data_IF_547062237372
#
_entry.id   IF_547062237372
#
_cell.length_a   1.000
_cell.length_b   1.000
_cell.length_c   1.000
_cell.angle_alpha   90.00
_cell.angle_beta   90.00
_cell.angle_gamma   90.00
#
_symmetry.space_group_name_H-M   'P 1'
#
loop_
_entity.id
_entity.type
_entity.pdbx_description
1 polymer ?
#
# COMPACT_ATOMS: atom_id res chain seq x y z
N UNK A 1 -12.75 -26.12 -8.44
CA UNK A 1 -11.49 -25.60 -8.69
C UNK A 1 -11.60 -24.39 -8.84
N UNK A 2 -12.06 -23.53 -7.88
CA UNK A 2 -12.27 -22.26 -8.24
C UNK A 2 -10.97 -21.17 -8.62
N UNK A 3 -10.66 -20.84 -9.71
CA UNK A 3 -9.88 -19.78 -9.79
C UNK A 3 -9.87 -18.14 -9.05
N UNK A 4 -8.98 -18.16 -8.04
CA UNK A 4 -9.14 -17.05 -7.64
C UNK A 4 -8.60 -15.89 -8.58
N UNK A 5 -9.44 -15.34 -9.15
CA UNK A 5 -9.05 -13.77 -9.73
C UNK A 5 -8.04 -12.83 -9.57
N UNK A 6 -8.15 -13.39 -8.07
CA UNK A 6 -6.93 -12.10 -7.11
C UNK A 6 -5.63 -12.34 -7.59
N UNK A 7 -5.05 -11.13 -7.70
CA UNK A 7 -3.49 -11.58 -7.84
C UNK A 7 -3.10 -10.33 -6.93
N UNK A 8 -3.40 -9.30 -6.91
CA UNK A 8 -3.18 -8.33 -5.01
C UNK A 8 -4.35 -7.75 -4.64
N UNK A 9 -3.85 -7.52 -3.42
CA UNK A 9 -4.88 -6.82 -2.57
C UNK A 9 -4.13 -5.73 -1.62
N UNK A 10 -5.09 -4.39 -1.61
CA UNK A 10 -4.20 -3.95 -0.49
C UNK A 10 -5.23 -3.06 0.60
N UNK A 11 -4.71 -3.46 1.68
CA UNK A 11 -5.70 -2.82 2.92
C UNK A 11 -4.76 -2.12 3.46
N UNK A 12 -5.02 -0.81 3.78
CA UNK A 12 -4.46 0.54 4.99
C UNK A 12 -5.49 0.78 5.78
N UNK A 13 -4.96 0.85 7.15
CA UNK A 13 -5.22 0.45 8.23
C UNK A 13 -5.43 2.29 8.79
N UNK A 14 -6.16 2.96 9.05
CA UNK A 14 -5.64 4.15 9.85
C UNK A 14 -6.51 4.33 11.13
N UNK A 15 -5.13 4.73 11.73
CA UNK A 15 -5.20 5.14 13.78
C UNK A 15 -6.41 6.06 14.03
N UNK A 16 -7.11 5.76 15.02
CA UNK A 16 -7.65 6.72 15.26
C UNK A 16 -7.27 8.15 16.05
N UNK A 17 -5.83 8.07 16.20
CA UNK A 17 -4.53 8.67 16.90
C UNK A 17 -4.38 9.93 15.34
N UNK A 18 -4.60 9.04 14.18
CA UNK A 18 -4.32 10.23 13.12
C UNK A 18 -5.67 11.26 13.18
N UNK A 19 -6.62 11.42 13.78
CA UNK A 19 -7.78 12.47 13.54
C UNK A 19 -7.69 13.21 14.96
N UNK A 20 -7.81 14.46 14.48
CA UNK A 20 -8.39 15.73 15.51
C UNK A 20 -9.87 15.59 15.90
N UNK A 21 -10.43 14.64 15.44
CA UNK A 21 -11.66 14.13 16.17
C UNK A 21 -12.38 13.04 15.62
N UNK A 22 -12.81 12.23 16.17
CA UNK A 22 -13.08 10.61 16.14
C UNK A 22 -14.21 10.46 16.53
N UNK A 23 -15.49 10.32 16.02
CA UNK A 23 -16.93 9.60 16.72
C UNK A 23 -17.70 8.70 15.54
N UNK A 24 -17.44 7.67 16.10
CA UNK A 24 -18.42 6.28 15.60
C UNK A 24 -19.81 6.02 16.77
N UNK A 25 -20.82 6.49 15.93
CA UNK A 25 -22.61 6.36 16.41
C UNK A 25 -22.92 5.06 15.82
N UNK A 26 -23.36 4.18 16.42
CA UNK A 26 -24.07 2.93 15.93
C UNK A 26 -25.71 3.43 15.84
N UNK A 27 -25.98 3.44 14.83
CA UNK A 27 -28.26 3.58 14.69
C UNK A 27 -28.32 2.08 15.14
N UNK A 28 -27.97 0.85 15.21
CA UNK A 28 -28.20 -0.12 15.53
C UNK A 28 -27.83 -1.20 16.40
N UNK A 29 -27.36 -0.38 17.88
CA UNK A 29 -26.96 -0.89 19.22
C UNK A 29 -27.61 -0.92 19.85
N UNK A 30 -28.18 -2.28 20.56
CA UNK A 30 -29.14 -2.30 21.31
C UNK A 30 -28.69 -2.12 22.89
N UNK A 31 -29.42 -1.55 23.72
CA UNK A 31 -28.92 -0.75 25.47
C UNK A 31 -28.45 -2.42 26.26
N UNK A 32 -28.30 -3.39 25.45
CA UNK A 32 -27.97 -4.40 26.48
C UNK A 32 -26.73 -5.44 25.68
N UNK A 33 -26.23 -4.85 24.69
CA UNK A 33 -25.01 -5.44 24.26
C UNK A 33 -23.63 -6.20 25.12
N UNK A 34 -23.49 -7.41 25.19
CA UNK A 34 -22.29 -7.18 25.60
C UNK A 34 -21.29 -7.50 24.41
N UNK A 35 -19.96 -7.47 24.69
CA UNK A 35 -19.15 -7.37 23.77
C UNK A 35 -18.97 -8.61 22.76
N UNK A 36 -19.62 -9.68 22.71
CA UNK A 36 -19.73 -10.78 21.62
C UNK A 36 -20.52 -9.95 21.12
N UNK A 37 -21.78 -9.14 21.02
CA UNK A 37 -23.07 -9.56 19.92
C UNK A 37 -22.58 -8.08 19.74
N UNK A 38 -21.63 -6.90 19.53
CA UNK A 38 -21.60 -6.14 18.76
C UNK A 38 -21.67 -5.67 17.56
N UNK A 39 -22.62 -5.45 16.64
CA UNK A 39 -23.05 -4.68 15.68
C UNK A 39 -21.52 -4.75 14.18
N UNK A 40 -21.47 -5.27 13.34
CA UNK A 40 -20.83 -4.79 12.73
C UNK A 40 -20.44 -3.77 12.00
N UNK A 41 -19.31 -2.76 11.87
CA UNK A 41 -19.75 -1.27 11.25
C UNK A 41 -20.52 -1.37 10.41
N UNK A 42 -21.10 -0.50 9.21
CA UNK A 42 -21.46 -0.30 8.22
C UNK A 42 -20.23 -0.42 7.02
N UNK A 43 -20.63 -1.12 5.80
CA UNK A 43 -19.29 -0.91 5.12
C UNK A 43 -19.80 -0.57 3.74
N UNK A 44 -19.39 0.23 3.11
CA UNK A 44 -19.85 0.73 1.52
C UNK A 44 -17.96 0.52 0.81
N UNK A 45 -18.50 1.06 -0.54
CA UNK A 45 -17.70 0.82 -1.73
C UNK A 45 -17.62 2.22 -2.35
N UNK A 46 -17.17 2.96 -2.64
CA UNK A 46 -16.89 4.34 -3.54
C UNK A 46 -15.21 4.08 -4.37
N UNK A 47 -15.67 5.36 -5.63
CA UNK A 47 -14.68 5.42 -6.58
C UNK A 47 -13.75 5.35 -6.03
N UNK A 48 -12.56 5.45 -6.00
CA UNK A 48 -11.16 5.62 -5.16
C UNK A 48 -10.36 6.63 -6.08
N UNK A 49 -10.86 6.79 -7.49
CA UNK A 49 -10.55 7.39 -8.08
C UNK A 49 -11.05 9.12 -7.66
N UNK A 50 -12.51 9.32 -7.57
CA UNK A 50 -13.09 10.12 -7.12
C UNK A 50 -13.13 10.83 -5.63
N UNK A 51 -12.11 9.80 -4.43
CA UNK A 51 -11.87 10.33 -3.35
C UNK A 51 -10.66 10.93 -3.51
N UNK A 52 -9.41 10.49 -4.14
CA UNK A 52 -8.00 10.70 -4.31
C UNK A 52 -8.54 12.31 -5.31
N UNK A 53 -9.30 12.42 -5.92
CA UNK A 53 -9.31 13.08 -6.92
C UNK A 53 -9.58 14.65 -5.90
N UNK A 54 -10.90 14.27 -4.69
CA UNK A 54 -11.59 15.16 -3.94
C UNK A 54 -10.07 15.77 -2.77
N UNK A 55 -9.96 14.58 -2.12
CA UNK A 55 -8.54 14.66 -1.27
C UNK A 55 -7.71 15.32 -1.83
N UNK A 56 -7.36 15.79 -3.20
CA UNK A 56 -6.04 16.75 -3.56
C UNK A 56 -6.54 17.66 -3.97
N UNK A 57 -8.07 18.38 -3.86
CA UNK A 57 -8.90 19.46 -4.38
C UNK A 57 -7.38 21.00 -4.13
N UNK A 58 -6.75 20.82 -3.06
CA UNK A 58 -6.17 21.97 -2.54
C UNK A 58 -4.58 21.55 -2.55
N UNK A 59 -4.07 20.71 -2.89
CA UNK A 59 -2.56 19.81 -3.57
C UNK A 59 -2.87 20.55 -5.06
N UNK A 60 -2.59 21.55 -5.31
CA UNK A 60 -2.80 22.44 -6.85
C UNK A 60 -1.22 22.07 -7.46
N UNK A 61 -0.38 21.65 -6.10
CA UNK A 61 0.90 21.16 -6.92
C UNK A 61 1.38 20.38 -7.54
N UNK A 62 0.48 18.89 -7.81
CA UNK A 62 0.86 17.53 -8.51
C UNK A 62 -0.47 16.94 -9.33
N UNK A 63 -1.11 17.54 -9.60
CA UNK A 63 -2.44 17.11 -10.21
C UNK A 63 -2.14 16.31 -11.95
N UNK A 64 -0.87 16.95 -12.31
CA UNK A 64 -0.40 15.96 -13.56
C UNK A 64 -0.19 14.76 -13.43
N UNK A 65 -0.15 14.10 -11.79
CA UNK A 65 0.90 13.20 -11.72
C UNK A 65 -0.62 12.03 -11.93
N UNK A 66 -1.70 12.06 -11.79
CA UNK A 66 -2.96 11.01 -12.18
C UNK A 66 -3.10 10.81 -13.26
N UNK A 67 -3.56 12.45 -14.33
CA UNK A 67 -4.14 11.59 -15.14
C UNK A 67 -3.15 11.70 -16.37
N UNK A 68 -2.28 11.27 -16.56
CA UNK A 68 -1.50 9.88 -17.55
C UNK A 68 -0.53 9.94 -17.30
N UNK A 69 -0.42 8.66 -17.52
CA UNK A 69 0.91 7.77 -16.88
C UNK A 69 1.07 6.10 -17.45
N UNK A 70 1.91 5.74 -18.48
CA UNK A 70 2.06 4.48 -19.04
C UNK A 70 2.66 3.98 -18.12
N UNK A 71 2.46 2.82 -17.65
CA UNK A 71 2.98 1.94 -16.85
C UNK A 71 3.94 1.89 -16.65
N UNK A 72 4.97 2.09 -17.68
CA UNK A 72 6.63 2.61 -17.10
C UNK A 72 7.17 3.82 -16.74
N UNK A 73 5.94 4.64 -16.46
CA UNK A 73 7.15 5.99 -15.97
C UNK A 73 6.74 6.44 -15.10
N UNK A 74 5.72 5.81 -14.07
CA UNK A 74 5.28 5.84 -12.56
C UNK A 74 6.45 5.59 -11.73
N UNK A 75 6.95 4.82 -12.10
CA UNK A 75 8.47 4.65 -10.93
C UNK A 75 9.78 5.86 -11.43
N UNK A 76 9.90 6.22 -12.43
CA UNK A 76 11.02 7.41 -12.62
C UNK A 76 10.06 8.93 -12.25
N UNK A 77 8.86 8.80 -12.23
CA UNK A 77 7.76 9.85 -11.58
C UNK A 77 8.29 10.01 -10.28
N UNK A 78 8.20 8.43 -9.54
CA UNK A 78 8.36 8.59 -8.14
C UNK A 78 9.76 8.67 -7.70
N UNK A 79 10.34 8.44 -8.47
CA UNK A 79 12.01 8.69 -8.26
C UNK A 79 12.33 10.49 -8.38
N UNK A 80 11.33 11.01 -8.92
CA UNK A 80 11.56 12.60 -8.52
C UNK A 80 10.71 13.14 -7.35
N UNK A 81 9.29 12.30 -7.24
CA UNK A 81 8.58 12.41 -5.87
C UNK A 81 9.54 12.17 -4.44
N UNK A 82 10.22 11.33 -4.75
CA UNK A 82 11.35 11.33 -3.32
C UNK A 82 11.46 13.12 -2.37
N UNK A 83 10.95 13.71 -3.10
CA UNK A 83 11.24 15.33 -2.69
C UNK A 83 9.57 14.94 -2.16
N UNK A 84 9.15 14.36 -1.55
CA UNK A 84 7.51 14.71 -0.47
C UNK A 84 7.75 16.46 0.32
N UNK A 85 9.42 16.46 0.70
CA UNK A 85 9.80 18.06 0.58
C UNK A 85 9.50 19.01 -0.18
N UNK A 86 8.68 19.17 -1.17
CA UNK A 86 8.49 20.68 -1.94
C UNK A 86 8.03 21.76 -1.12
N UNK A 87 9.27 22.55 -1.15
CA UNK A 87 9.16 23.64 -0.08
C UNK A 87 7.77 24.76 -0.54
N UNK A 88 7.46 24.06 -1.70
CA UNK A 88 5.79 25.09 -1.78
C UNK A 88 4.86 24.38 -2.58
N UNK A 89 4.58 22.89 -0.97
CA UNK A 89 3.20 22.39 -1.12
C UNK A 89 2.23 23.12 0.10
N UNK A 90 1.56 23.05 0.19
CA UNK A 90 0.53 24.51 1.23
C UNK A 90 0.96 24.14 2.09
N UNK A 91 0.86 22.34 2.23
CA UNK A 91 1.90 22.15 3.63
C UNK A 91 2.98 22.36 4.43
N UNK A 92 4.13 22.68 3.57
CA UNK A 92 5.23 23.89 3.49
C UNK A 92 4.96 25.12 4.22
N UNK A 93 3.82 25.57 3.48
CA UNK A 93 3.47 27.08 3.74
C UNK A 93 2.79 27.51 4.89
N UNK A 94 2.61 25.97 5.84
CA UNK A 94 1.89 26.49 7.14
C UNK A 94 0.05 26.43 6.73
N UNK A 95 -0.37 26.15 5.49
CA UNK A 95 -1.71 26.16 5.21
C UNK A 95 -2.38 25.13 6.10
N UNK A 96 -2.98 24.74 7.68
CA UNK A 96 -3.71 23.43 7.67
C UNK A 96 -4.65 23.66 7.32
N UNK A 97 -4.96 22.83 6.44
CA UNK A 97 -6.57 22.58 5.80
C UNK A 97 -7.48 21.57 6.59
N UNK A 98 -8.57 21.87 7.01
CA UNK A 98 -9.10 21.23 7.58
C UNK A 98 -10.32 20.01 6.73
N UNK A 99 -9.93 18.62 6.78
CA UNK A 99 -10.61 17.68 6.03
C UNK A 99 -11.13 17.35 7.42
N UNK A 100 -12.61 17.03 7.22
CA UNK A 100 -14.00 16.27 8.08
C UNK A 100 -14.54 15.62 6.65
N UNK A 101 -14.82 14.34 7.09
CA UNK A 101 -15.06 12.97 6.41
C UNK A 101 -16.61 12.78 7.46
N UNK A 102 -17.14 12.78 6.91
CA UNK A 102 -18.72 12.19 7.18
C UNK A 102 -19.84 11.04 6.58
N UNK A 103 -20.01 10.47 7.41
CA UNK A 103 -20.94 9.21 7.00
C UNK A 103 -22.31 9.04 7.90
N UNK A 104 -23.64 9.52 7.56
CA UNK A 104 -24.62 9.56 8.14
C UNK A 104 -24.99 8.31 8.56
N UNK A 105 -25.89 7.41 7.43
CA UNK A 105 -26.55 6.51 7.55
C UNK A 105 -25.76 5.73 6.59
N UNK A 106 -26.16 4.06 6.73
CA UNK A 106 -26.62 3.23 5.65
C UNK A 106 -26.91 3.73 4.50
N UNK A 107 -25.98 3.87 3.12
CA UNK A 107 -26.70 4.31 1.80
C UNK A 107 -26.63 5.85 1.33
N UNK A 108 -26.58 6.45 2.44
CA UNK A 108 -26.12 8.35 2.65
C UNK A 108 -24.57 8.28 1.65
N UNK A 109 -24.56 9.43 0.63
CA UNK A 109 -23.24 9.46 0.19
C UNK A 109 -22.29 9.68 1.61
N UNK A 110 -20.53 9.12 1.35
CA UNK A 110 -19.24 10.38 1.80
C UNK A 110 -19.43 11.50 1.73
N UNK A 111 -19.77 12.05 2.47
CA UNK A 111 -19.57 13.92 2.30
C UNK A 111 -18.07 14.12 2.77
N UNK A 112 -17.44 14.70 2.22
CA UNK A 112 -16.08 15.07 2.71
C UNK A 112 -16.13 16.83 2.41
N UNK A 113 -15.85 17.02 3.50
CA UNK A 113 -15.42 18.81 3.53
C UNK A 113 -14.62 18.84 3.47
N UNK A 114 -14.00 20.15 3.18
CA UNK A 114 -12.14 20.73 3.16
C UNK A 114 -12.48 22.05 3.41
N UNK A 115 -12.17 22.54 4.61
CA UNK A 115 -11.80 24.02 4.36
C UNK A 115 -10.44 24.44 4.72
N UNK A 116 -9.54 25.18 3.83
CA UNK A 116 -8.57 26.23 3.89
C UNK A 116 -9.03 28.25 4.12
N UNK A 117 -8.54 28.29 4.99
CA UNK A 117 -8.81 29.87 5.46
C UNK A 117 -10.31 30.08 5.46
N UNK A 118 -10.74 30.49 4.25
CA UNK A 118 -12.33 31.11 4.16
C UNK A 118 -13.06 30.54 3.28
N UNK A 119 -12.39 29.71 2.45
CA UNK A 119 -13.04 28.41 1.48
C UNK A 119 -13.20 27.23 1.87
N UNK A 120 -14.31 26.80 1.57
CA UNK A 120 -14.94 25.04 2.43
C UNK A 120 -15.53 24.62 1.01
N UNK A 121 -14.71 23.50 0.55
CA UNK A 121 -15.47 22.88 -0.21
C UNK A 121 -16.44 21.66 0.15
N UNK A 122 -16.89 21.53 -0.24
CA UNK A 122 -18.38 20.31 0.26
C UNK A 122 -18.10 19.05 -0.88
N UNK A 123 -17.85 17.86 -0.91
CA UNK A 123 -17.72 17.05 -2.04
C UNK A 123 -18.76 15.34 -1.53
N UNK A 124 -19.65 15.51 -2.05
CA UNK A 124 -20.52 13.98 -1.68
C UNK A 124 -20.19 13.26 -2.68
N UNK A 125 -19.59 11.82 -2.15
CA UNK A 125 -19.19 10.65 -3.22
C UNK A 125 -20.44 9.71 -2.82
N UNK A 126 -20.87 9.41 -3.87
CA UNK A 126 -21.69 8.41 -3.86
C UNK A 126 -21.18 7.16 -3.45
N UNK A 127 -21.71 6.30 -2.48
CA UNK A 127 -21.60 5.02 -2.02
C UNK A 127 -22.65 3.75 -2.63
N UNK A 128 -21.98 2.96 -2.98
CA UNK A 128 -22.47 1.34 -3.27
C UNK A 128 -22.48 0.66 -2.11
N UNK A 129 -23.12 -0.83 -2.45
CA UNK A 129 -23.62 -1.89 -1.45
C UNK A 129 -22.20 -2.21 -1.35
N UNK A 130 -21.49 -3.11 -0.37
CA UNK A 130 -20.16 -3.76 -0.51
C UNK A 130 -20.48 -4.84 -1.15
N UNK A 131 -20.34 -5.51 -1.73
CA UNK A 131 -19.84 -6.68 -2.24
C UNK A 131 -18.31 -7.62 -1.42
N UNK A 132 -18.74 -8.51 -0.59
CA UNK A 132 -17.89 -8.78 0.02
C UNK A 132 -16.33 -9.49 -1.13
N UNK A 133 -15.64 -8.76 -0.95
CA UNK A 133 -13.79 -9.08 -1.22
C UNK A 133 -13.45 -10.32 -0.91
N UNK A 134 -13.17 -11.39 -1.17
CA UNK A 134 -12.57 -12.64 -0.21
C UNK A 134 -11.33 -12.27 -0.92
N UNK A 135 -10.90 -12.03 0.56
CA UNK A 135 -9.97 -11.11 1.24
C UNK A 135 -8.83 -12.66 0.56
N UNK A 136 -7.41 -12.31 0.37
CA UNK A 136 -6.28 -13.25 0.20
C UNK A 136 -6.07 -13.68 1.68
N UNK A 137 -5.90 -15.13 1.50
CA UNK A 137 -5.40 -15.78 2.90
C UNK A 137 -4.15 -16.09 3.20
N UNK A 138 -3.76 -15.57 3.97
CA UNK A 138 -2.47 -15.39 4.58
C UNK A 138 -2.09 -15.95 5.61
N UNK A 139 -1.30 -17.15 5.84
CA UNK A 139 -1.21 -18.06 7.51
C UNK A 139 -0.02 -17.02 8.26
N UNK A 140 -0.45 -17.10 9.42
CA UNK A 140 0.42 -15.62 10.55
C UNK A 140 0.68 -16.70 11.05
N UNK A 141 0.47 -18.07 11.63
CA UNK A 141 1.05 -18.76 12.42
C UNK A 141 1.89 -19.83 11.87
N UNK A 142 2.37 -20.07 10.51
CA UNK A 142 3.13 -20.30 9.51
C UNK A 142 3.80 -19.93 8.65
N UNK A 143 4.76 -19.27 8.97
CA UNK A 143 5.64 -18.22 8.43
C UNK A 143 6.53 -19.30 7.84
N UNK A 144 7.33 -18.99 6.13
CA UNK A 144 8.52 -19.33 5.51
C UNK A 144 9.28 -18.34 5.41
N UNK A 145 9.03 -17.20 5.60
CA UNK A 145 9.99 -15.69 6.10
C UNK A 145 9.23 -14.50 6.96
N UNK A 146 9.92 -14.05 7.48
CA UNK A 146 9.40 -12.91 8.16
C UNK A 146 10.80 -12.15 8.46
N UNK A 147 10.77 -11.06 7.54
CA UNK A 147 12.15 -10.23 7.85
C UNK A 147 11.21 -8.47 8.09
N UNK A 148 12.09 -8.02 9.03
CA UNK A 148 11.92 -6.40 8.67
C UNK A 148 13.00 -5.53 8.62
N UNK A 149 12.89 -4.55 8.04
CA UNK A 149 14.56 -3.49 7.28
C UNK A 149 13.34 -2.19 7.24
N UNK A 150 14.47 -0.86 7.16
CA UNK A 150 14.04 0.23 6.40
C UNK A 150 13.53 -0.04 4.69
N UNK A 151 12.00 0.55 4.82
CA UNK A 151 11.36 0.75 3.46
C UNK A 151 12.05 1.06 2.63
N UNK A 152 13.26 2.44 3.00
CA UNK A 152 14.43 2.46 1.65
C UNK A 152 14.87 1.18 1.22
N UNK A 153 15.10 0.48 2.02
CA UNK A 153 16.31 -0.43 1.18
C UNK A 153 15.75 -1.19 0.48
N UNK A 154 14.25 -1.79 0.66
CA UNK A 154 13.56 -2.80 -0.47
C UNK A 154 13.28 -1.25 -1.28
N UNK A 155 12.53 -0.27 -1.49
CA UNK A 155 12.72 0.69 -2.55
C UNK A 155 13.67 0.79 -3.24
N UNK A 156 14.87 0.82 -2.77
CA UNK A 156 16.19 1.27 -3.51
C UNK A 156 16.41 -0.42 -4.51
N UNK A 157 16.15 -1.37 -4.05
CA UNK A 157 16.56 -2.61 -4.85
C UNK A 157 15.19 -2.64 -5.99
N UNK A 158 13.67 -2.71 -4.94
CA UNK A 158 12.74 -2.63 -6.34
C UNK A 158 13.25 -1.98 -7.33
N UNK A 159 13.39 -0.11 -7.25
CA UNK A 159 13.62 1.04 -7.99
C UNK A 159 15.26 0.12 -8.94
N UNK A 160 16.03 -0.46 -8.40
CA UNK A 160 16.91 -1.11 -9.36
C UNK A 160 16.90 -1.95 -10.19
N UNK A 161 15.86 -3.22 -9.84
CA UNK A 161 15.48 -4.32 -10.53
C UNK A 161 14.26 -3.51 -11.50
N UNK A 162 13.47 -2.76 -11.71
CA UNK A 162 13.19 -2.01 -12.50
C UNK A 162 13.04 -1.12 -13.55
N UNK A 163 14.69 -0.97 -13.80
CA UNK A 163 15.64 -0.56 -14.76
C UNK A 163 15.76 -1.60 -15.68
N UNK A 164 15.91 -3.34 -15.36
CA UNK A 164 15.54 -4.10 -16.89
C UNK A 164 14.29 -4.17 -17.39
N UNK A 165 13.56 -3.47 -16.65
CA UNK A 165 11.78 -3.82 -17.22
C UNK A 165 11.31 -5.39 -16.83
N UNK A 166 11.09 -6.08 -15.75
CA UNK A 166 11.09 -7.52 -15.59
C UNK A 166 9.58 -7.33 -15.60
N UNK A 167 9.01 -8.97 -16.10
CA UNK A 167 7.58 -8.92 -15.74
C UNK A 167 7.76 -9.45 -14.46
N UNK A 168 8.46 -10.48 -13.88
CA UNK A 168 8.39 -11.18 -12.50
C UNK A 168 9.55 -10.73 -12.01
N UNK A 169 9.70 -11.35 -10.94
CA UNK A 169 9.88 -11.31 -9.30
C UNK A 169 10.40 -12.48 -8.90
N UNK A 170 11.25 -12.56 -8.95
CA UNK A 170 11.89 -14.06 -7.14
C UNK A 170 12.36 -13.12 -6.24
N UNK A 171 11.64 -13.72 -5.30
CA UNK A 171 12.01 -13.83 -3.44
C UNK A 171 12.63 -14.91 -3.49
N UNK A 172 13.84 -14.40 -2.37
CA UNK A 172 14.50 -15.87 -2.76
C UNK A 172 15.36 -15.52 -1.05
N UNK A 173 14.96 -16.45 0.30
CA UNK A 173 15.47 -16.20 1.37
C UNK A 173 15.79 -17.73 1.68
N UNK A 174 16.76 -17.75 2.74
CA UNK A 174 17.75 -18.56 3.11
C UNK A 174 18.26 -18.55 4.44
N UNK A 175 18.02 -19.63 5.12
CA UNK A 175 19.28 -18.75 6.94
C UNK A 175 20.45 -18.14 6.68
N UNK A 176 21.30 -18.76 5.55
CA UNK A 176 22.65 -18.78 5.09
C UNK A 176 22.64 -17.26 4.39
N UNK A 177 23.96 -16.59 4.40
CA UNK A 177 24.18 -15.72 3.66
C UNK A 177 23.40 -16.42 1.81
N UNK A 178 22.95 -15.53 0.72
CA UNK A 178 22.77 -13.67 1.64
C UNK A 178 21.45 -13.03 2.26
N UNK A 179 20.65 -14.29 3.16
CA UNK A 179 20.11 -14.57 3.52
C UNK A 179 18.77 -14.28 2.54
N UNK A 180 18.56 -12.82 1.93
CA UNK A 180 17.27 -12.85 1.01
C UNK A 180 17.78 -11.99 -0.07
N UNK A 181 17.67 -12.71 -0.88
CA UNK A 181 17.33 -11.79 -2.29
C UNK A 181 16.43 -11.39 -3.23
N UNK A 182 16.22 -10.37 -4.28
CA UNK A 182 15.36 -9.91 -4.78
C UNK A 182 15.73 -10.47 -6.92
N UNK A 183 15.53 -11.30 -7.40
CA UNK A 183 15.92 -10.87 -8.85
C UNK A 183 14.73 -10.95 -9.44
N UNK A 184 15.05 -10.24 -10.43
CA UNK A 184 14.64 -9.68 -11.61
C UNK A 184 14.70 -10.37 -13.06
N UNK A 185 13.79 -10.61 -14.16
CA UNK A 185 14.96 -10.89 -15.43
C UNK A 185 13.93 -9.85 -16.42
N UNK A 186 14.43 -9.64 -16.78
CA UNK A 186 13.64 -8.14 -18.31
C UNK A 186 14.10 -8.67 -19.57
N UNK A 187 13.76 -8.14 -20.68
CA UNK A 187 14.22 -8.01 -22.33
C UNK A 187 15.81 -7.85 -22.14
N UNK A 188 16.16 -6.59 -21.54
CA UNK A 188 17.40 -6.30 -21.71
C UNK A 188 18.50 -6.72 -20.16
N UNK A 189 18.45 -7.87 -19.96
CA UNK A 189 19.17 -8.66 -18.83
C UNK A 189 18.46 -9.08 -17.65
N UNK A 190 19.42 -9.47 -16.72
CA UNK A 190 18.51 -9.84 -15.04
C UNK A 190 19.37 -9.09 -14.72
N UNK A 191 19.25 -8.59 -13.50
CA UNK A 191 19.46 -8.57 -11.93
C UNK A 191 19.20 -8.91 -10.58
N UNK A 192 19.78 -8.77 -9.79
CA UNK A 192 20.05 -9.47 -8.74
C UNK A 192 20.19 -8.53 -7.54
N UNK A 193 19.54 -8.44 -6.73
CA UNK A 193 19.80 -7.54 -5.24
C UNK A 193 19.67 -8.59 -4.00
N UNK A 194 21.02 -8.27 -3.02
CA UNK A 194 21.28 -9.32 -2.17
C UNK A 194 21.44 -8.87 -0.78
N UNK A 195 20.67 -9.28 0.03
CA UNK A 195 20.25 -8.40 1.54
C UNK A 195 21.35 -9.04 2.47
N UNK A 196 22.71 -8.98 2.59
CA UNK A 196 23.49 -9.96 3.24
C UNK A 196 23.61 -9.52 4.59
N UNK A 197 22.99 -9.61 5.75
CA UNK A 197 23.13 -9.05 6.93
C UNK A 197 24.13 -9.55 8.18
N UNK A 198 25.61 -10.11 7.23
CA UNK A 198 26.68 -10.09 7.62
C UNK A 198 28.18 -9.09 7.24
N UNK A 199 27.31 -8.34 6.24
CA UNK A 199 28.22 -7.03 5.95
C UNK A 199 27.51 -5.94 6.95
N UNK A 200 26.27 -5.95 6.82
CA UNK A 200 25.38 -4.63 7.45
C UNK A 200 24.84 -5.51 8.21
N UNK A 201 24.78 -6.04 9.74
CA UNK A 201 23.79 -6.32 10.69
C UNK A 201 22.67 -5.15 11.16
N UNK A 202 22.65 -4.03 10.29
CA UNK A 202 20.82 -3.30 10.75
C UNK A 202 20.76 -3.20 9.45
N UNK A 203 20.88 -3.79 8.61
CA UNK A 203 19.96 -3.87 7.16
C UNK A 203 18.79 -5.03 7.12
N UNK A 204 19.01 -6.05 7.93
CA UNK A 204 17.72 -7.06 8.49
C UNK A 204 17.66 -6.99 10.21
N UNK A 205 16.79 -6.19 10.34
CA UNK A 205 16.23 -5.48 12.12
C UNK A 205 15.91 -6.45 13.19
N UNK A 206 15.03 -7.40 11.84
CA UNK A 206 14.44 -8.77 12.34
C UNK A 206 14.46 -9.73 10.72
N UNK A 207 15.24 -11.40 11.10
CA UNK A 207 15.05 -11.98 10.18
C UNK A 207 15.09 -13.26 10.21
N UNK A 208 13.80 -14.08 9.84
CA UNK A 208 13.52 -15.49 10.49
C UNK A 208 13.02 -16.29 9.04
N UNK A 209 13.97 -17.22 8.39
CA UNK A 209 13.79 -18.24 7.86
C UNK A 209 14.01 -19.25 8.07
N UNK A 210 13.32 -20.27 8.59
CA UNK A 210 13.46 -21.53 8.90
C UNK A 210 14.42 -22.14 7.61
N UNK A 211 13.62 -22.11 6.71
CA UNK A 211 14.63 -23.18 5.62
C UNK A 211 14.52 -22.51 4.28
N UNK A 212 15.00 -22.98 3.51
CA UNK A 212 15.03 -22.00 2.01
C UNK A 212 14.25 -21.82 1.42
N UNK A 213 13.54 -20.58 1.00
CA UNK A 213 12.39 -20.17 0.46
C UNK A 213 12.76 -19.67 -1.08
N UNK A 214 11.84 -19.69 -1.88
CA UNK A 214 11.65 -19.29 -3.16
C UNK A 214 10.67 -19.15 -3.39
N UNK A 215 9.87 -18.10 -4.29
CA UNK A 215 8.37 -17.77 -4.74
C UNK A 215 8.69 -16.59 -5.52
N UNK A 216 8.12 -16.75 -7.00
CA UNK A 216 8.02 -15.58 -8.04
C UNK A 216 6.65 -14.62 -7.64
N UNK A 217 6.42 -13.74 -8.06
CA UNK A 217 5.60 -12.63 -8.00
C UNK A 217 5.60 -11.88 -9.24
N UNK A 218 4.39 -11.36 -9.52
CA UNK A 218 4.23 -10.25 -10.92
C UNK A 218 4.93 -8.94 -10.46
N UNK A 219 6.06 -8.27 -11.29
CA UNK A 219 6.27 -7.44 -11.29
C UNK A 219 5.36 -5.82 -11.08
N UNK A 220 4.54 -6.39 -11.75
CA UNK A 220 3.15 -5.15 -11.90
C UNK A 220 2.62 -4.98 -10.39
N UNK A 221 2.41 -6.30 -9.87
CA UNK A 221 2.12 -6.11 -8.17
C UNK A 221 2.93 -5.27 -7.49
N UNK A 222 4.13 -5.47 -7.33
CA UNK A 222 5.22 -4.86 -6.66
C UNK A 222 5.60 -3.75 -6.78
N UNK A 223 5.35 -3.16 -8.34
CA UNK A 223 5.45 -1.71 -8.34
C UNK A 223 4.40 -0.52 -8.23
N UNK A 224 2.94 -1.34 -7.90
CA UNK A 224 2.15 -1.36 -7.42
C UNK A 224 2.21 -0.83 -5.99
N UNK A 225 2.61 -1.85 -5.20
CA UNK A 225 3.35 -1.35 -3.70
C UNK A 225 4.12 0.19 -3.37
N UNK A 226 5.60 0.51 -4.77
CA UNK A 226 6.70 1.10 -4.81
C UNK A 226 5.82 2.20 -4.06
N UNK A 227 4.70 2.97 -3.99
CA UNK A 227 4.54 4.40 -3.44
C UNK A 227 4.82 4.06 -1.66
N UNK A 228 3.72 3.26 -1.54
CA UNK A 228 3.77 2.78 0.14
C UNK A 228 5.35 2.44 0.57
N UNK A 229 6.04 2.12 -0.35
CA UNK A 229 7.69 1.56 0.26
C UNK A 229 8.54 2.91 0.24
N UNK A 230 8.14 3.97 -0.64
CA UNK A 230 8.85 5.40 -0.49
C UNK A 230 8.57 5.99 1.31
N UNK A 231 6.97 6.37 0.94
CA UNK A 231 6.54 7.12 2.10
C UNK A 231 6.58 6.31 3.58
N UNK A 232 6.97 4.91 3.93
CA UNK A 232 7.36 3.98 5.09
C UNK A 232 8.63 4.16 5.65
N UNK A 233 8.74 4.54 7.00
CA UNK A 233 10.18 3.92 7.35
C UNK A 233 10.43 3.52 7.35
N UNK A 234 9.26 1.86 8.08
CA UNK A 234 10.10 0.33 7.77
C UNK A 234 8.66 -0.53 7.02
N UNK A 235 9.30 -1.62 6.68
CA UNK A 235 8.70 -2.44 6.02
C UNK A 235 8.67 -3.77 6.65
N UNK A 236 7.92 -4.91 7.48
CA UNK A 236 7.48 -6.02 7.59
C UNK A 236 7.38 -6.79 6.08
N UNK A 237 8.45 -7.70 5.72
CA UNK A 237 7.91 -8.56 4.82
C UNK A 237 7.81 -9.93 4.93
N UNK A 238 6.74 -10.63 5.24
CA UNK A 238 6.24 -11.83 5.54
C UNK A 238 6.02 -12.99 4.32
N UNK A 239 6.26 -13.95 4.11
CA UNK A 239 5.72 -15.06 3.52
C UNK A 239 5.15 -15.88 4.13
N UNK A 240 4.30 -16.60 3.76
CA UNK A 240 3.54 -18.16 4.60
C UNK A 240 4.51 -19.20 3.22
N UNK A 241 3.85 -20.28 3.67
CA UNK A 241 3.83 -21.82 3.16
C UNK A 241 3.22 -21.90 1.74
N UNK A 242 2.65 -21.30 1.51
CA UNK A 242 1.29 -21.26 0.48
C UNK A 242 2.55 -20.13 -0.54
N UNK A 243 3.23 -19.47 -0.32
CA UNK A 243 4.10 -18.52 -0.78
C UNK A 243 3.04 -16.83 -0.71
N UNK A 244 2.64 -16.72 -0.30
CA UNK A 244 1.05 -15.50 -0.37
C UNK A 244 2.34 -14.48 0.41
N UNK A 245 2.91 -13.20 -0.12
CA UNK A 245 3.41 -12.16 0.51
C UNK A 245 2.51 -11.06 1.28
N UNK A 246 3.12 -10.60 2.31
CA UNK A 246 2.24 -9.25 2.85
C UNK A 246 3.53 -8.87 3.19
N UNK A 247 3.12 -7.43 2.55
CA UNK A 247 4.16 -6.23 3.05
C UNK A 247 3.41 -5.26 3.68
N UNK A 248 3.81 -5.30 4.97
CA UNK A 248 3.32 -4.72 5.87
C UNK A 248 4.42 -3.07 6.07
N UNK A 249 3.99 -2.12 5.39
CA UNK A 249 4.64 -0.38 5.57
C UNK A 249 4.21 0.27 7.17
N UNK A 250 4.96 0.97 8.09
CA UNK A 250 4.75 1.96 8.96
C UNK A 250 5.00 3.35 8.12
N UNK A 251 3.76 3.81 8.04
CA UNK A 251 4.24 5.12 7.71
C UNK A 251 3.91 6.18 9.11
N UNK A 252 4.42 6.94 9.15
CA UNK A 252 4.72 7.83 10.13
C UNK A 252 4.40 8.88 9.54
N UNK A 253 3.55 9.49 10.61
CA UNK A 253 2.74 10.97 9.85
C UNK A 253 3.65 11.99 10.96
N UNK A 254 3.44 13.47 9.85
CA UNK A 254 4.04 14.91 10.33
C UNK A 254 3.68 14.84 11.94
N UNK A 255 4.78 15.15 12.69
CA UNK A 255 4.46 16.09 14.06
C UNK A 255 3.45 17.09 13.89
N UNK A 256 3.64 17.84 13.40
CA UNK A 256 2.63 18.89 12.70
C UNK A 256 1.05 18.81 12.41
N UNK A 257 1.21 17.32 11.68
CA UNK A 257 0.29 17.19 11.21
C UNK A 257 -0.57 16.36 12.87
N UNK A 258 -0.57 16.15 13.46
CA UNK A 258 -1.10 15.20 14.13
C UNK A 258 -2.04 16.35 15.46
N UNK A 259 -3.34 15.63 16.00
CA UNK A 259 -4.42 16.04 16.70
C UNK A 259 -3.81 16.13 18.12
N UNK A 260 -3.01 15.75 18.81
CA UNK A 260 -2.61 15.51 19.61
C UNK A 260 -1.09 15.89 19.78
N UNK A 261 -0.39 16.60 20.52
CA UNK A 261 1.13 16.62 21.10
C UNK A 261 1.51 15.54 21.43
N UNK A 262 2.35 15.07 21.11
CA UNK A 262 2.74 13.75 22.65
C UNK A 262 2.47 12.52 21.54
N UNK A 263 1.63 12.23 20.70
CA UNK A 263 1.13 11.03 20.33
C UNK A 263 1.46 10.52 18.98
N UNK A 264 2.88 9.34 19.12
CA UNK A 264 3.31 9.39 17.29
C UNK A 264 2.10 8.96 16.52
N UNK A 265 2.01 10.07 15.64
CA UNK A 265 0.92 9.70 14.15
C UNK A 265 1.53 8.41 13.80
N UNK A 266 1.07 7.41 13.74
CA UNK A 266 1.56 6.03 13.21
C UNK A 266 0.60 5.25 12.04
N UNK A 267 0.67 5.22 10.81
CA UNK A 267 -0.55 4.28 9.79
C UNK A 267 0.05 3.20 9.33
N UNK A 268 -0.61 2.53 9.24
CA UNK A 268 -0.49 0.75 8.23
C UNK A 268 -0.94 0.62 6.70
N UNK A 269 0.24 0.88 6.24
CA UNK A 269 -0.87 -0.31 5.00
C UNK A 269 0.15 -1.81 5.00
N UNK A 270 -1.08 -2.79 4.59
CA UNK A 270 -0.69 -3.92 4.13
C UNK A 270 -1.08 -4.50 2.74
N UNK A 271 0.15 -5.35 2.59
CA UNK A 271 -0.18 -5.18 0.86
C UNK A 271 -0.29 -7.00 0.61
N UNK A 272 -1.21 -7.83 0.38
CA UNK A 272 -1.19 -9.31 -0.29
C UNK A 272 -0.81 -9.53 -1.68
N UNK A 273 0.07 -10.36 -1.98
CA UNK A 273 0.74 -10.74 -3.23
C UNK A 273 0.40 -12.11 -3.35
N UNK A 274 -0.42 -12.62 -4.31
CA UNK A 274 -0.61 -14.27 -4.82
C UNK A 274 1.09 -14.07 -5.53
N UNK A 275 1.50 -15.24 -5.21
CA UNK A 275 2.43 -16.01 -6.13
C UNK A 275 1.87 -16.43 -7.55
N UNK A 276 3.10 -15.92 -8.30
CA UNK A 276 2.55 -16.38 -9.66
C UNK A 276 3.16 -18.07 -10.23
N UNK A 277 2.26 -18.30 -10.74
CA UNK A 277 2.12 -19.87 -10.67
C UNK A 277 2.87 -20.18 -12.56
N UNK A 278 3.68 -21.17 -12.10
CA UNK A 278 4.33 -21.04 -13.37
C UNK A 278 3.51 -22.30 -14.68
N UNK A 279 3.15 -21.27 -15.76
CA UNK A 279 2.54 -21.10 -16.64
C UNK A 279 1.65 -20.30 -17.16
N UNK A 280 1.67 -19.14 -16.59
CA UNK A 280 1.11 -18.28 -17.05
C UNK A 280 1.78 -17.30 -17.75
N UNK A 281 2.95 -17.90 -19.22
CA UNK A 281 3.60 -17.14 -19.77
C UNK A 281 2.41 -15.97 -20.39
N UNK A 282 3.09 -14.22 -20.02
CA UNK A 282 1.82 -13.62 -20.71
C UNK A 282 1.60 -14.11 -22.32
N UNK A 283 0.19 -14.19 -22.13
CA UNK A 283 -0.37 -13.79 -23.81
C UNK A 283 -0.28 -12.19 -23.88
N UNK A 284 0.81 -12.58 -25.14
CA UNK A 284 1.29 -11.53 -25.70
C UNK A 284 -0.44 -11.17 -26.51
N UNK A 285 -1.00 -10.29 -26.03
CA UNK A 285 -2.33 -9.92 -26.51
C UNK A 285 -2.13 -9.30 -28.00
N UNK A 286 -1.37 -9.38 -29.08
CA UNK A 286 -1.02 -9.12 -30.17
C UNK A 286 -2.53 -9.77 -31.16
N UNK A 287 -3.87 -9.31 -30.73
CA UNK A 287 -4.62 -9.02 -32.17
C UNK A 287 -4.26 -7.93 -32.78
N UNK A 288 -3.25 -8.26 -33.62
CA UNK A 288 -3.15 -7.77 -35.09
C UNK A 288 -4.87 -8.21 -35.47
N UNK A 289 -5.78 -7.16 -35.55
CA UNK A 289 -6.75 -7.12 -36.48
C UNK A 289 -5.85 -7.03 -37.92
N UNK A 290 -6.06 -7.34 -38.69
CA UNK A 290 -6.55 -7.46 -40.18
C UNK A 290 -6.72 -8.46 -40.90
N UNK A 291 -7.57 -7.62 -41.78
CA UNK A 291 -8.15 -8.53 -42.79
C UNK A 291 -8.85 -9.46 -42.53
#
# INVERSE_FOLDING_TARGET
>A
MHRLCFQDSAFVFLSRSLFTTWSYQDPEASEDDSPENAPTPPTFQISLPALLETLQIFSLGDSNAFRQQDPYDTLNAFRQNRNINNPFSTAALGSSALCRISYENRGSPLSIQISETDVTTNCDLTTYQSETTEDIPFDRETLALKTIMRSAHLADAISELASTNPTSISLIASPTAPYMSLSAIGPLGSATVDFNKDQDPLLLETFQCPSRFRTTYSFRHIKAVYRAMVSASKVSVRADEQGVLSLQFLIEVDPSAQAEPGKEGIAFVDFRIVPQVEGEAAKDDSETDDE
#
